data_IF_794825872747
#
_entry.id   IF_794825872747
#
_cell.length_a   1.000
_cell.length_b   1.000
_cell.length_c   1.000
_cell.angle_alpha   90.00
_cell.angle_beta   90.00
_cell.angle_gamma   90.00
#
_symmetry.space_group_name_H-M   'P 1'
#
loop_
_entity.id
_entity.type
_entity.pdbx_description
1 polymer ?
#
# COMPACT_ATOMS: atom_id res chain seq x y z
N UNK A 1 13.24 16.48 -13.32
CA UNK A 1 12.40 15.62 -14.55
C UNK A 1 12.54 14.28 -14.14
N UNK A 2 13.70 13.72 -14.33
CA UNK A 2 14.48 12.01 -14.57
C UNK A 2 13.85 11.56 -12.90
N UNK A 3 14.07 12.20 -11.57
CA UNK A 3 13.69 11.83 -10.45
C UNK A 3 12.12 11.18 -10.41
N UNK A 4 11.16 12.16 -10.63
CA UNK A 4 9.89 12.29 -10.90
C UNK A 4 9.44 10.75 -11.80
N UNK A 5 9.70 10.41 -12.59
CA UNK A 5 9.64 9.37 -13.47
C UNK A 5 9.97 7.99 -12.95
N UNK A 6 11.20 8.34 -12.30
CA UNK A 6 11.51 6.92 -11.01
C UNK A 6 10.62 6.86 -10.21
N UNK A 7 10.83 7.53 -9.23
CA UNK A 7 9.20 7.80 -8.06
C UNK A 7 8.55 7.31 -8.46
N UNK A 8 7.46 7.91 -9.45
CA UNK A 8 6.63 7.15 -9.46
C UNK A 8 6.59 5.74 -10.50
N UNK A 9 7.55 5.17 -10.97
CA UNK A 9 7.43 3.84 -10.87
C UNK A 9 7.97 3.01 -10.05
N UNK A 10 8.55 3.33 -9.37
CA UNK A 10 8.72 2.79 -7.73
C UNK A 10 7.62 2.90 -7.26
N UNK A 11 6.84 3.92 -6.80
CA UNK A 11 5.48 4.00 -5.97
C UNK A 11 4.39 2.69 -7.03
N UNK A 12 5.07 2.86 -8.45
CA UNK A 12 3.73 1.77 -8.90
C UNK A 12 4.15 0.48 -9.12
N UNK A 13 5.14 0.54 -8.84
CA UNK A 13 5.88 -1.27 -8.66
C UNK A 13 5.05 -1.96 -7.03
N UNK A 14 6.14 -1.06 -6.06
CA UNK A 14 5.27 -1.24 -4.94
C UNK A 14 3.79 -1.43 -4.61
N UNK A 15 2.84 -0.56 -5.32
CA UNK A 15 1.81 -0.63 -5.32
C UNK A 15 0.93 -2.10 -5.88
N UNK A 16 2.06 -2.59 -6.83
CA UNK A 16 1.59 -4.16 -7.81
C UNK A 16 1.88 -5.15 -6.79
N UNK A 17 3.30 -4.94 -6.17
CA UNK A 17 4.09 -5.70 -5.07
C UNK A 17 2.68 -5.60 -3.86
N UNK A 18 2.26 -4.41 -3.29
CA UNK A 18 1.27 -4.65 -1.74
C UNK A 18 -0.21 -5.39 -2.65
N UNK A 19 -0.33 -5.12 -3.90
CA UNK A 19 -1.48 -5.96 -4.38
C UNK A 19 -1.38 -7.52 -4.21
N UNK A 20 -0.27 -8.07 -5.05
CA UNK A 20 0.29 -9.56 -4.79
C UNK A 20 0.25 -10.44 -3.89
N UNK A 21 0.82 -8.90 -2.77
CA UNK A 21 0.63 -9.75 -1.14
C UNK A 21 -0.35 -9.85 -0.48
N UNK A 22 -1.34 -8.66 -0.79
CA UNK A 22 -2.84 -9.47 -0.37
C UNK A 22 -3.66 -10.91 -1.41
N UNK A 23 -2.90 -10.65 -2.42
CA UNK A 23 -3.55 -12.01 -2.92
C UNK A 23 -2.44 -13.50 -2.55
N UNK A 24 -1.29 -13.10 -1.82
CA UNK A 24 -0.44 -14.19 -1.33
C UNK A 24 -0.95 -14.62 0.24
N UNK A 25 -1.53 -13.42 0.75
CA UNK A 25 -2.29 -13.54 2.41
C UNK A 25 -3.45 -14.19 1.83
N UNK A 26 -4.71 -14.36 1.23
CA UNK A 26 -5.49 -15.04 0.79
C UNK A 26 -4.63 -16.62 0.30
N UNK A 27 -4.03 -16.60 -0.60
CA UNK A 27 -3.31 -18.25 -0.99
C UNK A 27 -2.61 -18.75 0.15
N UNK A 28 -2.35 -18.34 1.54
CA UNK A 28 -1.44 -18.63 2.44
C UNK A 28 0.22 -18.87 1.58
N UNK A 29 0.28 -18.10 1.17
CA UNK A 29 1.74 -18.11 0.36
C UNK A 29 2.64 -17.09 1.38
N UNK A 30 3.29 -17.50 2.62
CA UNK A 30 4.05 -17.18 3.47
C UNK A 30 6.03 -15.91 2.40
N UNK A 31 5.11 -14.84 2.35
CA UNK A 31 6.46 -14.14 1.91
C UNK A 31 7.53 -13.62 2.83
N UNK A 32 9.00 -13.80 2.75
CA UNK A 32 10.65 -13.81 3.61
C UNK A 32 10.38 -12.64 4.33
N UNK A 33 9.98 -12.31 5.90
CA UNK A 33 10.10 -11.34 6.63
C UNK A 33 11.02 -9.57 6.06
N UNK A 34 11.81 -10.29 5.33
CA UNK A 34 13.13 -9.19 5.18
C UNK A 34 12.76 -8.70 3.37
N UNK A 35 11.62 -9.23 2.76
CA UNK A 35 11.57 -8.66 1.19
C UNK A 35 10.35 -7.97 1.85
N UNK A 36 9.43 -8.34 2.60
CA UNK A 36 8.53 -7.23 3.26
C UNK A 36 9.16 -5.84 3.87
N UNK A 37 10.01 -5.97 4.58
CA UNK A 37 10.99 -4.71 5.05
C UNK A 37 11.21 -3.88 4.21
N UNK A 38 12.23 -4.81 3.09
CA UNK A 38 12.66 -3.90 1.70
C UNK A 38 11.45 -3.35 1.35
N UNK A 39 10.36 -3.70 1.00
CA UNK A 39 9.37 -3.24 -0.04
C UNK A 39 8.97 -2.32 0.88
N UNK A 40 8.45 -2.13 2.01
CA UNK A 40 7.74 -1.01 3.15
C UNK A 40 9.33 0.29 3.40
N UNK A 41 10.41 0.01 3.04
CA UNK A 41 11.30 1.04 3.24
C UNK A 41 11.30 1.58 1.92
N UNK A 42 11.58 0.92 1.02
CA UNK A 42 11.27 1.47 -0.82
C UNK A 42 10.50 2.36 -0.47
N UNK A 43 8.72 1.99 -0.45
CA UNK A 43 7.73 2.74 -0.27
C UNK A 43 7.40 4.12 -0.08
N UNK A 44 8.27 4.06 1.10
CA UNK A 44 8.79 5.30 2.15
C UNK A 44 9.27 6.14 1.49
N UNK A 45 10.51 5.88 0.97
CA UNK A 45 11.13 6.13 0.37
C UNK A 45 10.90 6.96 -0.75
N UNK A 46 10.38 6.50 -1.60
CA UNK A 46 9.67 6.85 -2.74
C UNK A 46 8.15 8.00 -2.47
N UNK A 47 7.26 7.64 -1.44
CA UNK A 47 6.65 8.29 -0.98
C UNK A 47 6.74 9.70 0.06
N UNK A 48 8.05 9.81 0.30
CA UNK A 48 8.71 10.76 1.10
C UNK A 48 8.96 11.86 0.05
N UNK A 49 10.04 10.90 -1.13
CA UNK A 49 10.79 11.83 -2.37
C UNK A 49 9.15 12.68 -3.07
N UNK A 50 7.89 12.05 -3.10
CA UNK A 50 6.96 12.62 -4.07
C UNK A 50 6.54 13.60 -3.46
N UNK A 51 6.64 13.08 -1.77
CA UNK A 51 5.43 14.21 -0.77
C UNK A 51 7.02 15.30 -0.97
N UNK A 52 8.14 15.11 -0.27
CA UNK A 52 9.05 16.77 -0.66
C UNK A 52 8.86 17.33 -2.36
N UNK A 53 8.36 16.74 -3.03
CA UNK A 53 8.66 17.13 -4.28
C UNK A 53 7.19 18.09 -4.92
N UNK A 54 5.96 17.44 -4.54
CA UNK A 54 4.77 17.65 -4.19
C UNK A 54 4.16 18.89 -3.26
N UNK A 55 4.50 18.76 -2.09
CA UNK A 55 3.94 18.98 -0.84
C UNK A 55 2.65 18.45 -0.57
N UNK A 56 2.70 17.42 -0.88
CA UNK A 56 1.15 17.10 -1.01
C UNK A 56 1.26 15.65 0.26
N UNK A 57 0.73 16.17 1.08
CA UNK A 57 0.79 15.02 2.59
C UNK A 57 -0.27 14.14 2.01
N UNK A 58 -1.16 13.92 1.18
CA UNK A 58 -1.76 12.30 0.62
C UNK A 58 -0.89 11.31 0.20
N UNK A 59 0.65 11.62 -0.51
CA UNK A 59 1.49 10.91 -1.17
C UNK A 59 2.14 10.29 0.42
N UNK A 60 2.14 10.23 1.65
CA UNK A 60 2.81 9.42 2.43
C UNK A 60 1.53 8.54 3.25
N UNK A 61 0.56 8.50 2.08
CA UNK A 61 -0.15 7.38 2.60
C UNK A 61 -0.29 5.52 1.90
N UNK A 62 0.23 6.08 1.38
CA UNK A 62 0.73 4.69 0.33
C UNK A 62 1.49 3.65 1.68
N UNK A 63 2.66 4.49 2.15
CA UNK A 63 3.55 3.44 3.34
C UNK A 63 2.69 3.44 3.83
N UNK A 64 1.68 4.00 4.46
CA UNK A 64 0.58 4.01 5.77
C UNK A 64 -0.38 2.63 5.66
N UNK A 65 -1.08 2.34 4.52
CA UNK A 65 -1.26 1.23 4.04
C UNK A 65 -0.55 0.17 4.18
N UNK A 66 0.48 -0.41 3.26
CA UNK A 66 1.35 -1.00 3.89
C UNK A 66 1.82 -1.42 4.95
N UNK A 67 2.06 -0.58 5.60
CA UNK A 67 2.32 -0.85 6.73
C UNK A 67 1.12 -1.47 7.39
N UNK A 68 -0.10 -1.34 7.55
CA UNK A 68 -1.60 -1.79 7.82
C UNK A 68 -1.86 -3.22 7.33
N UNK A 69 -1.90 -3.52 6.29
CA UNK A 69 -1.57 -4.56 5.68
C UNK A 69 -0.92 -5.90 6.10
N UNK A 70 0.54 -5.30 6.18
CA UNK A 70 1.93 -6.15 6.35
C UNK A 70 2.17 -6.27 7.54
N UNK A 71 2.21 -5.29 8.89
CA UNK A 71 2.25 -5.52 9.76
C UNK A 71 0.88 -5.33 10.32
N UNK A 72 0.23 -4.74 10.55
CA UNK A 72 -0.82 -4.66 11.50
C UNK A 72 -1.95 -5.53 11.46
N UNK A 73 -2.84 -6.34 10.42
CA UNK A 73 -3.25 -6.79 9.62
C UNK A 73 -3.06 -8.42 10.09
N UNK A 74 -1.92 -8.93 9.74
CA UNK A 74 -1.82 -10.27 10.45
C UNK A 74 -1.38 -10.39 11.93
N UNK A 75 -0.98 -9.21 12.54
CA UNK A 75 -1.19 -9.28 14.29
C UNK A 75 -2.69 -9.36 14.46
N UNK A 76 -2.97 -8.57 14.31
CA UNK A 76 -5.11 -8.55 14.08
C UNK A 76 -5.31 -10.29 14.01
N UNK A 77 -4.46 -10.86 12.72
CA UNK A 77 -5.18 -11.90 12.31
C UNK A 77 -5.23 -13.12 13.47
N UNK A 78 -3.67 -13.22 14.13
CA UNK A 78 -3.73 -14.03 15.05
C UNK A 78 -4.99 -13.43 16.77
N UNK A 79 -4.73 -12.46 16.78
CA UNK A 79 -6.16 -12.15 17.82
C UNK A 79 -7.84 -13.20 17.53
N UNK A 80 -7.97 -12.80 15.85
CA UNK A 80 -9.58 -13.60 15.55
C UNK A 80 -9.05 -14.74 15.21
N UNK A 81 -9.59 -15.50 16.58
CA UNK A 81 -9.36 -17.33 16.56
C UNK A 81 -10.52 -17.11 15.29
N UNK A 82 -11.37 -17.09 14.85
CA UNK A 82 -12.03 -17.13 13.73
C UNK A 82 -12.06 -17.09 12.55
N UNK A 83 -11.61 -17.70 11.56
CA UNK A 83 -10.52 -17.81 10.45
C UNK A 83 -12.33 -17.10 9.63
N UNK A 84 -13.36 -17.03 9.54
CA UNK A 84 -14.02 -16.48 8.70
C UNK A 84 -13.93 -14.91 8.55
N UNK A 85 -14.16 -14.57 10.18
CA UNK A 85 -13.97 -13.26 10.59
C UNK A 85 -12.87 -12.42 10.55
N UNK A 86 -11.54 -13.07 10.51
CA UNK A 86 -10.42 -12.83 9.96
C UNK A 86 -10.60 -12.52 8.35
N UNK A 87 -11.05 -13.47 7.31
CA UNK A 87 -11.22 -13.29 5.92
C UNK A 87 -12.10 -11.98 5.54
N UNK A 88 -13.08 -12.23 6.58
CA UNK A 88 -14.12 -10.93 6.18
C UNK A 88 -13.61 -9.46 6.19
N UNK A 89 -12.78 -9.43 7.49
CA UNK A 89 -12.00 -8.20 7.84
C UNK A 89 -10.90 -7.89 6.90
N UNK A 90 -10.24 -8.87 6.49
CA UNK A 90 -9.19 -8.53 5.23
C UNK A 90 -9.59 -8.21 4.13
N UNK A 91 -11.42 -8.59 3.91
CA UNK A 91 -12.16 -8.09 2.76
C UNK A 91 -12.14 -6.65 2.92
N UNK A 92 -12.96 -6.50 3.60
CA UNK A 92 -13.34 -5.38 3.94
C UNK A 92 -12.28 -4.21 3.76
N UNK A 93 -11.34 -4.79 5.00
CA UNK A 93 -10.00 -3.17 4.93
C UNK A 93 -9.63 -3.70 3.25
N UNK A 94 -10.00 -4.18 2.14
CA UNK A 94 -9.01 -3.69 0.81
C UNK A 94 -10.02 -3.16 0.03
N UNK A 95 -11.26 -3.35 0.29
CA UNK A 95 -12.55 -2.69 -0.15
C UNK A 95 -12.28 -1.08 0.11
N UNK A 96 -12.02 -0.82 1.49
CA UNK A 96 -12.08 0.43 2.17
C UNK A 96 -10.47 1.15 1.37
N UNK A 97 -9.55 0.42 0.99
CA UNK A 97 -8.46 1.26 0.50
C UNK A 97 -8.60 1.11 -0.70
N UNK A 98 -9.23 0.45 -1.49
CA UNK A 98 -9.07 0.57 -3.24
C UNK A 98 -10.16 2.24 -3.20
N UNK A 99 -10.96 2.20 -2.49
CA UNK A 99 -12.24 3.49 -2.64
C UNK A 99 -11.21 4.40 -1.93
N UNK A 100 -9.96 4.39 -1.17
CA UNK A 100 -9.20 5.26 -0.76
C UNK A 100 -8.20 5.55 -1.75
N UNK A 101 -7.91 4.64 -2.69
CA UNK A 101 -6.60 4.69 -3.93
C UNK A 101 -7.18 5.71 -4.84
N UNK A 102 -8.68 4.86 -5.04
CA UNK A 102 -9.55 5.26 -6.34
C UNK A 102 -10.01 6.48 -6.31
N UNK A 103 -10.04 7.75 -4.99
CA UNK A 103 -10.49 8.40 -4.91
C UNK A 103 -8.93 9.72 -4.86
N UNK A 104 -7.84 9.20 -4.73
CA UNK A 104 -6.92 9.44 -4.88
C UNK A 104 -6.20 10.00 -6.03
N UNK A 105 -6.63 8.83 -6.81
CA UNK A 105 -6.25 9.12 -8.21
C UNK A 105 -6.98 9.83 -9.34
N UNK A 106 -8.08 9.96 -9.17
CA UNK A 106 -9.27 10.84 -9.88
C UNK A 106 -8.98 12.51 -9.10
N UNK A 107 -8.59 12.62 -7.56
CA UNK A 107 -8.25 14.23 -7.53
C UNK A 107 -6.66 14.19 -8.14
N UNK A 108 -5.51 13.43 -8.29
CA UNK A 108 -4.55 13.65 -8.71
C UNK A 108 -4.73 13.73 -10.96
N UNK A 109 -5.50 13.06 -11.12
CA UNK A 109 -6.07 13.24 -12.65
C UNK A 109 -6.72 14.62 -12.87
N UNK A 110 -7.20 15.07 -11.74
CA UNK A 110 -7.75 16.87 -11.68
C UNK A 110 -6.92 17.63 -12.05
N UNK A 111 -5.89 17.66 -10.87
CA UNK A 111 -5.00 18.71 -10.88
C UNK A 111 -3.98 18.34 -12.28
N UNK A 112 -3.60 17.77 -12.86
CA UNK A 112 -2.57 17.54 -14.21
C UNK A 112 -3.82 17.81 -15.61
N UNK A 113 -4.93 18.00 -15.15
CA UNK A 113 -5.98 18.80 -16.42
C UNK A 113 -6.15 20.16 -16.52
N UNK A 114 -5.53 20.86 -15.10
CA UNK A 114 -5.27 22.14 -15.21
C UNK A 114 -4.09 22.97 -15.44
#
# INVERSE_FOLDING_TARGET
MKFKSIANILSMLAFIMSIAEVAAMLMRLELPEIIITIIIIFLFVASMSEFVETRKLRKLVYPIITIYFFIIMPFIGEFIHNKIQNIVFAVLSFFITMIFLYRELMLTSKEKGN
#
